data_IF_067719201162
#
_entry.id   IF_067719201162
#
_cell.length_a   1.000
_cell.length_b   1.000
_cell.length_c   1.000
_cell.angle_alpha   90.00
_cell.angle_beta   90.00
_cell.angle_gamma   90.00
#
_symmetry.space_group_name_H-M   'P 1'
#
loop_
_entity.id
_entity.type
_entity.pdbx_description
1 polymer ?
#
# COMPACT_ATOMS: atom_id res chain seq x y z
N UNK A 1 -12.07 3.46 -39.48
CA UNK A 1 -11.72 4.32 -37.91
C UNK A 1 -10.58 3.96 -37.94
N UNK A 2 -9.58 5.47 -37.15
CA UNK A 2 -8.25 5.56 -37.40
C UNK A 2 -8.05 4.69 -35.90
N UNK A 3 -6.90 3.87 -35.55
CA UNK A 3 -6.68 2.91 -34.29
C UNK A 3 -5.76 3.95 -33.27
N UNK A 4 -6.44 4.51 -32.15
CA UNK A 4 -5.88 5.24 -31.79
C UNK A 4 -4.45 4.71 -31.34
N UNK A 5 -3.83 5.78 -30.92
CA UNK A 5 -1.88 5.04 -30.64
C UNK A 5 -2.26 4.41 -28.86
N UNK A 6 -1.05 3.98 -28.78
CA UNK A 6 -1.19 3.49 -27.47
C UNK A 6 -0.78 4.43 -26.70
N UNK A 7 -0.21 5.63 -27.06
CA UNK A 7 0.31 6.93 -25.63
C UNK A 7 -1.34 7.81 -25.78
N UNK A 8 -1.61 7.68 -27.11
CA UNK A 8 -3.45 8.29 -27.01
C UNK A 8 -4.26 7.25 -26.04
N UNK A 9 -4.03 6.38 -25.80
CA UNK A 9 -5.02 4.98 -25.27
C UNK A 9 -4.66 5.46 -24.14
N UNK A 10 -2.96 5.47 -23.28
CA UNK A 10 -2.61 5.81 -21.92
C UNK A 10 -2.95 7.33 -21.74
N UNK A 11 -3.21 8.71 -22.07
CA UNK A 11 -3.67 9.39 -21.75
C UNK A 11 -4.71 9.31 -21.29
N UNK A 12 -5.65 9.23 -21.95
CA UNK A 12 -7.73 8.71 -22.10
C UNK A 12 -7.25 7.61 -20.60
N UNK A 13 -7.16 6.81 -20.09
CA UNK A 13 -6.89 6.08 -18.94
C UNK A 13 -6.55 6.67 -18.25
N UNK A 14 -4.96 7.84 -18.01
CA UNK A 14 -4.37 8.35 -16.79
C UNK A 14 -5.98 9.45 -16.58
N UNK A 15 -6.55 10.13 -17.41
CA UNK A 15 -7.55 11.08 -17.41
C UNK A 15 -8.79 10.08 -16.80
N UNK A 16 -9.70 9.29 -17.12
CA UNK A 16 -10.28 8.19 -16.30
C UNK A 16 -9.84 7.82 -14.38
N UNK A 17 -8.70 7.68 -14.79
CA UNK A 17 -8.51 7.59 -13.05
C UNK A 17 -8.27 8.68 -12.28
N UNK A 18 -7.41 9.85 -12.69
CA UNK A 18 -7.57 11.05 -11.81
C UNK A 18 -9.23 11.53 -11.79
N UNK A 19 -10.09 11.83 -12.59
CA UNK A 19 -11.15 11.93 -12.38
C UNK A 19 -11.70 11.09 -11.46
N UNK A 20 -11.51 9.55 -11.65
CA UNK A 20 -12.21 8.89 -10.51
C UNK A 20 -12.13 8.97 -9.32
N UNK A 21 -10.22 9.80 -8.79
CA UNK A 21 -9.92 9.72 -7.85
C UNK A 21 -10.53 11.15 -7.12
N UNK A 22 -10.64 11.87 -8.02
CA UNK A 22 -10.77 13.25 -7.46
C UNK A 22 -12.70 12.84 -6.95
N UNK A 23 -13.30 12.29 -7.61
CA UNK A 23 -14.84 11.56 -7.23
C UNK A 23 -15.14 10.63 -6.68
N UNK A 24 -13.82 9.69 -5.82
CA UNK A 24 -14.16 8.93 -4.75
C UNK A 24 -13.84 9.70 -3.82
N UNK A 25 -12.96 10.80 -3.88
CA UNK A 25 -12.62 11.60 -2.60
C UNK A 25 -13.63 12.29 -2.28
N UNK A 26 -14.09 12.99 -3.04
CA UNK A 26 -15.50 13.40 -2.91
C UNK A 26 -16.41 13.12 -2.44
N UNK A 27 -16.93 12.59 -3.11
CA UNK A 27 -18.49 11.75 -2.67
C UNK A 27 -18.51 10.11 -2.55
N UNK A 28 -17.48 9.83 -2.22
CA UNK A 28 -17.16 8.50 -2.10
C UNK A 28 -17.26 7.01 -3.27
N UNK A 29 -16.80 5.82 -2.80
CA UNK A 29 -17.14 4.89 -4.08
C UNK A 29 -18.52 4.17 -4.25
N UNK A 30 -19.60 4.27 -3.55
CA UNK A 30 -20.86 3.96 -3.38
C UNK A 30 -21.61 5.13 -4.32
N UNK A 31 -21.49 6.18 -3.66
CA UNK A 31 -22.26 7.60 -4.25
C UNK A 31 -21.67 7.74 -6.12
N UNK A 32 -20.77 7.30 -6.32
CA UNK A 32 -20.10 7.31 -7.69
C UNK A 32 -20.35 6.53 -8.82
N UNK A 33 -20.26 6.53 -10.05
CA UNK A 33 -20.85 5.83 -11.27
C UNK A 33 -19.94 6.16 -12.56
N UNK A 34 -20.41 4.64 -13.21
CA UNK A 34 -19.28 4.91 -14.42
C UNK A 34 -19.82 6.43 -15.42
N UNK A 35 -20.76 6.59 -15.35
CA UNK A 35 -21.75 7.77 -15.85
C UNK A 35 -21.29 9.14 -15.35
N UNK A 36 -20.92 9.27 -13.95
CA UNK A 36 -20.19 10.27 -13.27
C UNK A 36 -18.94 10.80 -13.48
N UNK A 37 -18.06 9.24 -14.00
CA UNK A 37 -17.03 9.16 -14.23
C UNK A 37 -16.96 10.13 -15.62
N UNK A 38 -17.64 9.43 -16.57
CA UNK A 38 -17.33 9.57 -18.04
C UNK A 38 -17.53 10.90 -18.70
N UNK A 39 -18.90 12.07 -17.58
CA UNK A 39 -19.48 13.14 -18.03
C UNK A 39 -18.17 13.96 -17.60
N UNK A 40 -17.63 13.78 -16.12
CA UNK A 40 -16.56 14.63 -15.45
C UNK A 40 -15.17 14.29 -16.55
N UNK A 41 -14.98 13.63 -16.89
CA UNK A 41 -13.81 12.76 -17.80
C UNK A 41 -14.30 13.55 -19.60
N UNK A 42 -15.06 13.98 -19.67
CA UNK A 42 -15.67 14.55 -21.11
C UNK A 42 -15.59 13.15 -22.11
N UNK A 43 -15.62 12.09 -21.82
CA UNK A 43 -16.05 11.01 -22.87
C UNK A 43 -17.33 10.56 -23.04
N UNK A 44 -17.65 9.47 -23.72
CA UNK A 44 -18.63 8.75 -23.71
C UNK A 44 -18.30 7.80 -22.41
N UNK A 45 -19.93 7.40 -22.09
CA UNK A 45 -19.91 6.17 -20.75
C UNK A 45 -19.34 4.75 -21.42
N UNK A 46 -19.08 3.92 -22.83
CA UNK A 46 -18.94 3.30 -23.43
C UNK A 46 -17.25 2.97 -23.36
N UNK A 47 -16.93 4.34 -22.95
CA UNK A 47 -15.13 4.64 -23.49
C UNK A 47 -14.40 3.71 -22.47
N UNK A 48 -15.49 4.32 -21.07
CA UNK A 48 -15.04 3.48 -20.31
C UNK A 48 -14.56 2.33 -19.89
N UNK A 49 -15.56 1.37 -20.51
CA UNK A 49 -15.35 -0.11 -20.69
C UNK A 49 -14.50 -0.75 -21.52
N UNK A 50 -13.91 0.20 -22.38
CA UNK A 50 -12.81 -0.40 -23.33
C UNK A 50 -11.54 -0.05 -22.51
N UNK A 51 -11.54 0.48 -21.12
CA UNK A 51 -10.16 0.38 -20.41
C UNK A 51 -10.56 -0.66 -19.27
N UNK A 52 -11.34 -0.44 -18.54
CA UNK A 52 -12.00 -1.55 -17.17
C UNK A 52 -13.27 -1.89 -17.53
N UNK A 53 -13.44 -3.24 -16.79
CA UNK A 53 -14.34 -3.65 -16.82
C UNK A 53 -15.73 -3.11 -15.78
N UNK A 54 -14.99 -2.69 -15.00
CA UNK A 54 -16.69 -2.41 -14.00
C UNK A 54 -16.09 -0.75 -12.79
N UNK A 55 -16.51 -0.41 -12.41
CA UNK A 55 -15.83 0.83 -11.11
C UNK A 55 -15.28 0.10 -10.31
N UNK A 56 -15.13 -1.39 -9.83
CA UNK A 56 -14.57 -2.05 -8.96
C UNK A 56 -13.09 -1.99 -9.79
N UNK A 57 -12.81 -1.94 -10.72
CA UNK A 57 -11.41 -2.21 -11.55
C UNK A 57 -10.83 -0.59 -11.41
N UNK A 58 -11.59 0.30 -11.68
CA UNK A 58 -11.14 1.69 -11.81
C UNK A 58 -10.89 2.49 -10.08
N UNK A 59 -11.60 2.07 -9.46
CA UNK A 59 -11.26 2.03 -8.00
C UNK A 59 -9.87 1.72 -7.73
N UNK A 60 -9.78 -0.08 -7.58
CA UNK A 60 -8.76 -0.50 -7.53
C UNK A 60 -7.00 -0.13 -7.81
N UNK A 61 -7.31 0.26 -9.37
CA UNK A 61 -6.22 1.29 -10.06
C UNK A 61 -5.67 2.22 -9.58
N UNK A 62 -6.91 3.49 -9.07
CA UNK A 62 -6.70 4.64 -8.61
C UNK A 62 -6.07 4.52 -6.93
N UNK A 63 -6.10 3.68 -6.67
CA UNK A 63 -5.58 3.31 -5.55
C UNK A 63 -4.48 2.31 -5.12
N UNK A 64 -4.58 1.45 -6.16
CA UNK A 64 -3.06 0.74 -6.23
C UNK A 64 -1.97 0.97 -6.33
N UNK A 65 -2.20 2.38 -7.54
CA UNK A 65 -0.79 3.31 -8.22
C UNK A 65 0.13 3.99 -6.78
N UNK A 66 -0.99 4.08 -6.10
CA UNK A 66 -0.46 4.97 -4.80
C UNK A 66 0.27 4.57 -3.66
N UNK A 67 -0.10 3.05 -3.72
CA UNK A 67 0.28 2.38 -2.44
C UNK A 67 1.71 1.49 -3.20
N UNK A 68 1.82 1.18 -4.70
CA UNK A 68 2.96 0.89 -5.26
C UNK A 68 4.14 1.52 -5.65
N UNK A 69 3.12 3.03 -5.66
CA UNK A 69 4.74 3.66 -6.05
C UNK A 69 5.73 3.74 -4.51
N UNK A 70 4.96 3.97 -3.47
CA UNK A 70 5.49 3.76 -1.84
C UNK A 70 6.41 2.98 -1.61
N UNK A 71 6.49 1.85 -2.22
CA UNK A 71 6.83 0.42 -2.11
C UNK A 71 8.36 0.44 -2.91
N UNK A 72 8.11 0.93 -3.97
CA UNK A 72 9.37 0.82 -5.04
C UNK A 72 10.13 2.54 -4.71
N UNK A 73 9.92 3.00 -3.77
CA UNK A 73 11.05 4.24 -3.26
C UNK A 73 11.86 3.46 -2.23
N UNK A 74 11.80 2.46 -1.32
CA UNK A 74 12.32 1.33 -0.39
C UNK A 74 12.79 2.10 0.69
N UNK A 75 13.22 1.29 1.54
CA UNK A 75 13.78 1.52 2.60
C UNK A 75 15.62 2.30 2.41
N UNK A 76 15.32 3.53 2.13
CA UNK A 76 16.47 4.00 1.80
C UNK A 76 17.14 4.95 2.77
N UNK A 77 16.76 4.80 4.41
CA UNK A 77 17.72 6.12 4.44
C UNK A 77 18.47 5.30 5.71
N UNK A 78 20.03 6.09 5.94
CA UNK A 78 20.84 5.18 6.92
C UNK A 78 20.24 5.69 8.12
N UNK A 79 20.76 4.59 9.08
CA UNK A 79 20.72 5.23 10.71
C UNK A 79 21.58 6.02 11.22
N UNK A 80 20.89 7.06 11.30
CA UNK A 80 22.15 8.08 12.05
C UNK A 80 21.46 8.26 13.46
N UNK A 81 20.51 7.68 13.98
CA UNK A 81 20.30 7.83 15.11
C UNK A 81 20.14 6.64 16.59
N UNK A 82 20.84 6.88 17.58
CA UNK A 82 21.08 5.64 19.04
C UNK A 82 19.98 4.56 18.82
N UNK A 83 18.83 4.95 18.60
CA UNK A 83 17.61 4.21 18.89
C UNK A 83 17.41 3.03 17.45
N UNK A 84 17.95 2.34 17.13
CA UNK A 84 17.63 0.96 15.90
C UNK A 84 16.41 0.99 15.92
N UNK A 85 15.71 0.74 16.95
CA UNK A 85 14.21 -0.51 16.91
C UNK A 85 13.00 1.01 16.56
N UNK A 86 12.91 1.93 17.31
CA UNK A 86 12.63 3.29 16.76
C UNK A 86 13.01 4.04 14.84
N UNK A 87 14.03 3.91 14.44
CA UNK A 87 14.64 3.91 13.42
C UNK A 87 13.61 2.56 12.30
N UNK A 88 14.07 1.88 12.81
CA UNK A 88 13.30 -0.10 11.73
C UNK A 88 11.77 0.45 11.85
N UNK A 89 11.20 1.13 13.08
CA UNK A 89 9.82 1.11 12.73
C UNK A 89 9.53 2.52 12.36
N UNK A 90 10.27 3.57 12.23
CA UNK A 90 9.83 4.58 11.04
C UNK A 90 10.24 4.42 9.56
N UNK A 91 11.31 3.94 9.56
CA UNK A 91 11.08 3.44 7.94
C UNK A 91 10.23 2.32 7.54
N UNK A 92 9.45 1.61 8.12
CA UNK A 92 8.78 0.28 8.00
C UNK A 92 7.26 1.21 7.78
N UNK A 93 7.23 2.25 8.79
CA UNK A 93 5.92 3.11 8.79
C UNK A 93 5.54 3.92 7.49
N UNK A 94 6.81 4.59 7.16
CA UNK A 94 7.23 5.24 6.28
C UNK A 94 6.40 5.04 4.69
N UNK A 95 6.53 3.52 4.67
CA UNK A 95 6.08 3.07 3.47
C UNK A 95 4.19 3.30 3.24
N UNK A 96 3.87 2.56 4.67
CA UNK A 96 2.45 2.67 5.19
C UNK A 96 1.91 4.08 5.07
N UNK A 97 2.51 5.37 5.17
CA UNK A 97 2.09 6.46 5.41
C UNK A 97 1.13 7.33 4.46
N UNK A 98 1.74 6.74 3.43
CA UNK A 98 0.96 7.92 2.27
C UNK A 98 -0.35 6.93 2.04
N UNK A 99 -0.64 5.67 2.04
CA UNK A 99 -1.70 4.73 2.18
C UNK A 99 -2.75 5.31 3.49
N UNK A 100 -2.26 5.25 4.47
CA UNK A 100 -2.83 5.69 5.98
C UNK A 100 -3.04 7.10 5.93
N UNK A 101 -2.84 8.18 5.21
CA UNK A 101 -3.31 9.36 4.60
C UNK A 101 -5.00 9.27 4.55
N UNK A 102 -5.18 8.17 3.54
CA UNK A 102 -6.75 7.54 2.89
C UNK A 102 -7.84 7.43 4.48
N UNK A 103 -8.60 8.23 4.20
CA UNK A 103 -10.13 7.79 5.19
C UNK A 103 -10.20 6.37 5.44
N UNK A 104 -9.82 5.79 6.52
CA UNK A 104 -10.56 4.73 7.56
C UNK A 104 -11.72 3.90 6.25
N UNK A 105 -12.82 4.50 6.05
CA UNK A 105 -14.05 4.35 5.04
C UNK A 105 -12.99 3.62 3.79
N UNK A 106 -12.17 4.32 3.22
CA UNK A 106 -11.59 4.10 1.57
C UNK A 106 -10.66 2.87 1.68
N UNK A 107 -10.09 2.83 2.86
CA UNK A 107 -9.15 1.96 3.34
C UNK A 107 -9.81 0.55 3.56
N UNK A 108 -11.29 0.81 4.27
CA UNK A 108 -12.08 -0.82 4.26
C UNK A 108 -12.30 -1.18 2.57
N UNK A 109 -12.56 -0.07 1.85
CA UNK A 109 -13.55 -0.34 0.65
C UNK A 109 -12.63 -0.57 -0.25
N UNK A 110 -11.13 -0.59 -0.29
CA UNK A 110 -10.48 -1.05 -0.89
C UNK A 110 -10.28 -2.60 -0.52
N UNK A 111 -9.82 -2.93 0.66
CA UNK A 111 -10.12 -4.58 1.24
C UNK A 111 -10.94 -5.48 0.31
N UNK A 112 -12.35 -4.91 0.48
CA UNK A 112 -13.29 -5.31 0.32
C UNK A 112 -13.44 -5.19 -1.32
N UNK A 113 -13.52 -4.32 -2.33
CA UNK A 113 -13.36 -4.14 -3.58
C UNK A 113 -12.31 -5.01 -4.14
N UNK A 114 -10.78 -5.33 -3.59
CA UNK A 114 -9.64 -6.14 -3.61
C UNK A 114 -10.72 -7.48 -3.33
N UNK A 115 -10.95 -7.85 -2.73
CA UNK A 115 -11.33 -9.65 -2.46
C UNK A 115 -12.76 -9.68 -3.73
N UNK A 116 -13.68 -8.67 -4.15
CA UNK A 116 -14.23 -8.95 -4.94
C UNK A 116 -14.40 -8.99 -6.34
N UNK A 117 -12.68 -8.56 -6.47
CA UNK A 117 -12.56 -8.54 -7.95
C UNK A 117 -11.68 -9.45 -8.05
N UNK A 118 -10.70 -9.87 -7.24
CA UNK A 118 -9.94 -11.56 -6.62
C UNK A 118 -11.15 -12.87 -7.61
N UNK A 119 -12.28 -12.53 -6.62
CA UNK A 119 -12.89 -13.70 -7.22
C UNK A 119 -13.35 -13.91 -8.25
N UNK A 120 -13.35 -12.95 -9.30
CA UNK A 120 -14.10 -12.99 -10.55
C UNK A 120 -12.62 -12.81 -11.64
N UNK A 121 -11.98 -12.19 -11.08
CA UNK A 121 -10.23 -11.88 -12.05
C UNK A 121 -9.18 -12.32 -10.93
N UNK A 122 -8.63 -13.50 -10.86
CA UNK A 122 -7.63 -13.85 -10.04
C UNK A 122 -5.92 -13.30 -10.35
N UNK A 123 -6.16 -13.07 -11.35
CA UNK A 123 -4.75 -11.75 -11.96
C UNK A 123 -4.72 -11.08 -10.95
N UNK A 124 -6.12 -10.14 -10.40
CA UNK A 124 -5.90 -9.01 -9.54
C UNK A 124 -5.17 -9.23 -7.86
N UNK A 125 -5.57 -10.50 -7.66
CA UNK A 125 -5.36 -11.27 -5.78
C UNK A 125 -3.76 -11.09 -6.75
N UNK A 126 -3.39 -11.93 -7.40
CA UNK A 126 -1.41 -12.18 -7.51
C UNK A 126 -0.84 -10.67 -7.93
N UNK A 127 -1.46 -9.61 -8.65
CA UNK A 127 -1.32 -8.27 -8.47
C UNK A 127 -0.75 -7.43 -7.12
N UNK A 128 -1.97 -7.66 -6.64
CA UNK A 128 -2.06 -7.17 -4.39
C UNK A 128 -0.74 -7.77 -4.02
N UNK A 129 -0.87 -9.48 -4.13
CA UNK A 129 0.44 -9.89 -3.58
C UNK A 129 1.32 -10.03 -4.13
N UNK A 130 1.64 -9.50 -5.04
CA UNK A 130 3.34 -9.06 -5.76
C UNK A 130 3.67 -7.86 -4.80
N UNK A 131 3.10 -7.08 -4.57
CA UNK A 131 3.42 -6.01 -4.02
C UNK A 131 3.69 -6.04 -2.46
N UNK A 132 3.08 -7.39 -1.71
CA UNK A 132 3.09 -7.47 -0.34
C UNK A 132 4.59 -7.93 -0.67
N UNK A 133 4.94 -9.24 -1.26
CA UNK A 133 5.84 -9.78 -1.47
C UNK A 133 7.64 -8.74 -1.61
N UNK A 134 7.18 -7.63 -2.49
CA UNK A 134 7.96 -7.12 -2.81
C UNK A 134 8.71 -5.92 -1.50
N UNK A 135 7.17 -5.78 -0.64
CA UNK A 135 7.63 -4.86 0.65
C UNK A 135 8.36 -5.87 1.60
N UNK A 136 7.73 -7.12 1.35
CA UNK A 136 8.60 -7.90 2.42
C UNK A 136 10.56 -8.35 1.99
N UNK A 137 10.87 -8.17 0.83
CA UNK A 137 11.78 -8.16 0.06
C UNK A 137 12.58 -7.01 0.37
N UNK A 138 12.04 -5.78 0.61
CA UNK A 138 12.43 -4.41 0.76
C UNK A 138 12.98 -4.04 2.56
N UNK A 139 11.97 -4.76 2.84
CA UNK A 139 12.39 -5.02 4.70
C UNK A 139 13.20 -6.41 4.64
N UNK A 140 13.35 -7.11 4.18
CA UNK A 140 14.72 -8.26 4.36
C UNK A 140 15.86 -7.52 3.98
N UNK A 141 16.06 -6.81 2.69
CA UNK A 141 17.08 -6.05 2.08
C UNK A 141 17.60 -5.17 3.18
N UNK A 142 16.70 -4.42 4.08
CA UNK A 142 17.43 -3.54 4.93
C UNK A 142 17.73 -4.02 6.18
N UNK A 143 17.27 -5.18 6.47
CA UNK A 143 17.83 -6.17 7.86
C UNK A 143 19.25 -6.74 7.22
N UNK A 144 19.30 -7.43 6.30
CA UNK A 144 20.89 -7.93 5.76
C UNK A 144 21.54 -6.62 5.92
N UNK A 145 21.28 -5.45 5.50
CA UNK A 145 21.79 -4.37 5.45
C UNK A 145 22.44 -4.23 7.28
N UNK A 146 21.09 -4.11 7.97
CA UNK A 146 22.02 -4.23 9.43
C UNK A 146 22.75 -4.61 10.01
N UNK A 147 22.09 -6.15 9.64
CA UNK A 147 23.50 -7.00 10.11
C UNK A 147 24.88 -7.25 9.21
N UNK A 148 24.55 -6.90 8.14
CA UNK A 148 26.26 -6.46 8.21
C UNK A 148 26.73 -5.39 8.46
N UNK A 149 26.08 -4.19 8.57
CA UNK A 149 26.59 -3.39 9.15
C UNK A 149 27.05 -3.61 11.17
N UNK A 150 27.02 -4.40 11.56
CA UNK A 150 27.07 -4.62 12.77
C UNK A 150 26.31 -4.46 13.48
N UNK A 151 24.81 -3.75 13.03
CA UNK A 151 23.87 -2.96 14.11
C UNK A 151 22.92 -4.44 14.90
N UNK A 152 23.08 -5.65 14.17
CA UNK A 152 22.06 -6.55 14.43
C UNK A 152 23.62 -7.71 14.23
N UNK A 153 22.45 -8.90 15.80
CA UNK A 153 23.45 -9.75 14.99
C UNK A 153 22.76 -10.51 13.98
N UNK A 154 23.73 -12.16 13.33
CA UNK A 154 22.60 -12.82 12.67
C UNK A 154 20.96 -13.57 13.04
N UNK A 155 20.46 -13.17 12.03
CA UNK A 155 18.92 -14.14 12.21
C UNK A 155 18.81 -14.60 10.46
N UNK A 156 17.38 -15.26 10.60
CA UNK A 156 16.58 -15.39 9.44
C UNK A 156 15.92 -13.96 9.02
N UNK A 157 16.53 -13.32 7.96
CA UNK A 157 16.33 -11.94 7.91
C UNK A 157 14.64 -12.06 6.55
N UNK A 158 15.20 -13.04 6.39
CA UNK A 158 13.40 -13.51 5.03
C UNK A 158 12.54 -13.84 6.22
N UNK A 159 12.47 -14.75 7.21
CA UNK A 159 11.58 -15.12 8.05
C UNK A 159 11.45 -13.98 9.17
N UNK A 160 12.07 -12.97 9.76
CA UNK A 160 11.70 -11.80 10.35
C UNK A 160 10.77 -10.83 8.93
N UNK A 161 11.26 -10.92 7.91
CA UNK A 161 10.38 -9.75 7.44
C UNK A 161 8.90 -9.97 7.23
N UNK A 162 8.95 -11.69 6.83
CA UNK A 162 7.26 -11.89 7.18
C UNK A 162 6.58 -11.76 8.37
N UNK A 163 7.22 -11.94 9.54
CA UNK A 163 6.33 -11.91 10.58
C UNK A 163 6.53 -10.18 10.74
N UNK A 164 7.24 -9.71 10.25
CA UNK A 164 7.33 -7.99 10.51
C UNK A 164 5.88 -7.31 9.86
N UNK A 165 5.86 -8.25 8.48
CA UNK A 165 4.69 -8.08 7.60
C UNK A 165 3.06 -8.48 8.49
N UNK A 166 3.76 -9.38 8.93
CA UNK A 166 2.01 -10.10 9.32
C UNK A 166 1.59 -9.22 10.82
N UNK A 167 2.14 -8.73 11.61
CA UNK A 167 2.24 -7.79 12.12
C UNK A 167 1.90 -6.24 11.83
N UNK A 168 2.00 -5.46 10.58
CA UNK A 168 1.51 -4.35 9.95
C UNK A 168 0.28 -5.24 9.88
N UNK A 169 0.08 -6.15 8.58
CA UNK A 169 -1.34 -6.63 8.47
C UNK A 169 -2.11 -6.57 9.34
N UNK A 170 -2.03 -7.05 11.01
CA UNK A 170 -2.81 -7.19 12.31
C UNK A 170 -3.03 -5.96 12.27
N UNK A 171 -1.73 -4.98 12.61
CA UNK A 171 -2.17 -3.23 12.98
C UNK A 171 -3.18 -2.70 12.33
N UNK A 172 -3.04 -3.03 10.82
CA UNK A 172 -3.81 -2.26 10.00
C UNK A 172 -5.28 -2.79 10.29
N UNK A 173 -5.42 -4.19 10.23
CA UNK A 173 -6.80 -5.05 10.52
C UNK A 173 -7.53 -4.29 11.81
N UNK A 174 -6.71 -4.17 13.07
CA UNK A 174 -7.30 -3.52 14.38
C UNK A 174 -7.56 -2.08 13.98
N UNK A 175 -6.69 -1.13 13.36
CA UNK A 175 -7.29 -0.07 13.23
C UNK A 175 -7.96 0.46 12.10
N UNK A 176 -8.91 -0.57 11.64
CA UNK A 176 -9.75 -0.24 10.34
C UNK A 176 -10.74 -0.93 11.61
N UNK A 177 -10.84 -1.85 12.43
CA UNK A 177 -11.53 -2.31 13.35
C UNK A 177 -12.12 -1.52 14.55
N UNK A 178 -11.57 -0.91 14.77
CA UNK A 178 -11.35 0.01 16.11
C UNK A 178 -11.56 1.53 15.82
N UNK A 179 -12.74 2.33 15.75
CA UNK A 179 -13.40 3.26 15.09
C UNK A 179 -12.60 4.55 15.16
N UNK A 180 -12.12 4.38 16.90
CA UNK A 180 -11.56 5.54 17.71
C UNK A 180 -9.32 5.37 17.91
N UNK A 181 -9.33 4.25 16.93
CA UNK A 181 -8.01 3.95 17.10
C UNK A 181 -7.39 5.22 16.60
N UNK A 182 -6.79 6.28 16.76
CA UNK A 182 -5.56 7.03 15.80
C UNK A 182 -4.23 6.09 15.26
N UNK A 183 -3.90 7.11 14.34
CA UNK A 183 -2.53 6.29 13.58
C UNK A 183 -1.04 6.32 14.52
N UNK A 184 -1.26 7.23 15.18
CA UNK A 184 0.00 7.02 16.57
C UNK A 184 0.00 5.73 17.05
N UNK A 185 -1.69 4.90 17.55
CA UNK A 185 -1.57 3.81 17.99
C UNK A 185 -1.03 2.90 17.77
N UNK A 186 -1.36 2.87 16.49
CA UNK A 186 -1.03 1.59 14.99
C UNK A 186 0.34 1.38 15.07
N UNK A 187 1.05 2.93 14.89
CA UNK A 187 2.49 3.20 14.95
C UNK A 187 3.34 2.60 16.03
N UNK A 188 2.61 3.09 17.61
CA UNK A 188 3.15 2.91 18.68
C UNK A 188 3.66 1.20 19.07
N UNK A 189 2.31 0.61 18.24
CA UNK A 189 1.84 -0.76 18.42
C UNK A 189 3.14 -1.48 17.33
N UNK A 190 3.52 -0.74 16.67
CA UNK A 190 4.43 -1.42 15.81
C UNK A 190 5.60 -1.81 16.09
N UNK A 191 6.10 -0.79 16.59
CA UNK A 191 7.18 -0.20 17.20
C UNK A 191 7.60 -1.00 18.51
N UNK A 192 6.47 -1.94 19.33
CA UNK A 192 6.02 -2.51 20.21
C UNK A 192 6.43 -4.11 20.15
N UNK A 193 6.10 -4.00 19.25
CA UNK A 193 6.23 -5.60 18.20
C UNK A 193 7.67 -5.73 17.35
N UNK A 194 8.31 -4.46 17.18
CA UNK A 194 9.26 -4.83 16.26
C UNK A 194 10.36 -4.41 17.28
N UNK A 195 10.16 -4.05 18.12
CA UNK A 195 11.30 -3.93 19.63
C UNK A 195 11.07 -5.74 20.29
N UNK A 196 9.68 -6.27 20.46
CA UNK A 196 9.88 -7.24 20.94
C UNK A 196 10.38 -8.30 20.09
N UNK A 197 10.62 -8.17 18.83
CA UNK A 197 11.10 -9.32 17.57
C UNK A 197 12.65 -8.78 17.85
N UNK A 198 13.41 -7.61 17.90
CA UNK A 198 14.53 -7.61 17.25
C UNK A 198 15.59 -6.79 18.27
N UNK A 199 14.90 -6.48 19.79
CA UNK A 199 15.77 -6.15 20.64
C UNK A 199 16.97 -7.16 21.19
N UNK A 200 16.64 -8.67 21.02
CA UNK A 200 17.77 -9.81 21.37
C UNK A 200 18.72 -9.69 20.56
N UNK A 201 19.04 -9.04 19.43
CA UNK A 201 19.94 -9.00 18.53
C UNK A 201 20.21 -7.35 18.02
N UNK A 202 19.98 -6.58 18.96
CA UNK A 202 20.98 -5.55 18.80
C UNK A 202 22.00 -6.02 19.27
N UNK A 203 23.35 -5.18 18.32
CA UNK A 203 24.83 -5.27 19.15
C UNK A 203 25.17 -4.14 19.52
N UNK A 204 25.16 -3.82 20.78
CA UNK A 204 26.16 -2.53 21.45
C UNK A 204 24.90 -1.82 22.41
N UNK A 205 24.09 -2.25 22.11
CA UNK A 205 22.59 -1.63 23.26
C UNK A 205 22.55 -2.53 24.52
N UNK A 206 23.07 -1.38 25.77
CA UNK A 206 23.11 -2.09 26.58
C UNK A 206 21.93 -1.51 27.88
#
# INVERSE_FOLDING_TARGET
MARISKEEQEVVKNKIISVSRKLFNEVGFDKTSTKSISKEAGIAEGTIFNYFSSKDEIFFEVFYSEYFDNVEKGLSRSIENNDIINEITENIYNILKNMLRLPKKVLLEMGLVTIKIAKKKPEFFRKMASIDFKYMEEVQHYLDRLIIEKKLSFFDSRIMSEIIFGSIVYEISMYLYENKMPKSDLKNNLNIKISTLLKGYIIGGK
#
